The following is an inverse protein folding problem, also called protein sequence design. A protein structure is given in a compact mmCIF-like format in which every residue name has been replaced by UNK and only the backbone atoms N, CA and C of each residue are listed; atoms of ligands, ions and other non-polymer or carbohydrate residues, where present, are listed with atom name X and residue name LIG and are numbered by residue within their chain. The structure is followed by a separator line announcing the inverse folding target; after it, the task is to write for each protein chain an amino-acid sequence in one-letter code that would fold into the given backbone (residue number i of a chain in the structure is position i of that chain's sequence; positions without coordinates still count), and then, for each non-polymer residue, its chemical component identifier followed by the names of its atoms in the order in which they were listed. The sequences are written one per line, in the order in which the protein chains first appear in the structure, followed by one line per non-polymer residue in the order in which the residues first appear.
data_IF_578076334784
#
_entry.id   IF_578076334784
#
_cell.length_a   1.000
_cell.length_b   1.000
_cell.length_c   1.000
_cell.angle_alpha   90.00
_cell.angle_beta   90.00
_cell.angle_gamma   90.00
#
_symmetry.space_group_name_H-M   'P 1'
#
loop_
_entity.id
_entity.type
_entity.pdbx_description
1 polymer ?
#
# COMPACT_ATOMS: atom_id res chain seq x y z
N UNK A 1 -0.53 38.77 1.39
CA UNK A 1 -1.52 38.97 0.24
C UNK A 1 -0.98 37.24 -0.58
N UNK A 2 -2.30 36.29 0.04
CA UNK A 2 -2.30 35.49 -0.68
C UNK A 2 -3.36 35.12 -2.12
N UNK A 3 -2.90 35.43 -2.71
CA UNK A 3 -3.38 35.48 -4.17
C UNK A 3 -4.23 33.76 -4.33
N UNK A 4 -5.42 33.37 -4.10
CA UNK A 4 -5.98 32.33 -4.55
C UNK A 4 -5.64 32.40 -6.33
N UNK A 5 -4.92 32.00 -6.60
CA UNK A 5 -4.85 31.18 -8.15
C UNK A 5 -5.61 30.36 -8.54
N UNK A 6 -6.69 30.94 -9.39
CA UNK A 6 -7.67 30.32 -9.89
C UNK A 6 -6.60 29.05 -11.17
N UNK A 7 -7.35 28.11 -12.16
CA UNK A 7 -7.29 27.73 -12.81
C UNK A 7 -7.07 28.25 -13.91
N UNK A 8 -7.50 29.66 -14.20
CA UNK A 8 -7.48 30.56 -15.67
C UNK A 8 -6.06 31.49 -15.42
N UNK A 9 -5.39 31.45 -14.03
CA UNK A 9 -4.36 32.59 -14.49
C UNK A 9 -3.22 31.52 -15.35
N UNK A 10 -2.62 32.54 -15.99
CA UNK A 10 -1.41 32.31 -16.83
C UNK A 10 -0.64 31.60 -16.21
N UNK A 11 -0.18 30.49 -16.73
CA UNK A 11 1.12 29.03 -15.98
C UNK A 11 2.53 30.24 -16.00
N UNK A 12 3.06 30.20 -14.90
CA UNK A 12 4.32 30.44 -14.71
C UNK A 12 5.25 30.33 -15.36
N UNK A 13 6.25 31.38 -16.58
CA UNK A 13 7.28 31.06 -16.99
C UNK A 13 8.41 29.83 -16.28
N UNK A 14 8.33 28.00 -16.71
CA UNK A 14 9.10 27.44 -16.15
C UNK A 14 11.04 28.31 -16.57
N UNK A 15 11.27 29.21 -17.10
CA UNK A 15 12.49 29.58 -17.38
C UNK A 15 13.29 30.63 -16.72
N UNK A 16 11.97 30.72 -15.12
CA UNK A 16 12.94 31.29 -14.04
C UNK A 16 13.46 30.99 -13.06
N UNK A 17 13.47 29.46 -13.21
CA UNK A 17 14.43 28.25 -12.37
C UNK A 17 12.96 27.44 -11.39
N UNK A 18 13.79 26.78 -11.01
CA UNK A 18 13.33 25.55 -10.31
C UNK A 18 12.04 25.60 -9.68
N UNK A 19 12.28 26.87 -8.91
CA UNK A 19 11.46 27.69 -8.18
C UNK A 19 9.95 27.96 -8.95
N UNK A 20 9.80 28.26 -9.95
CA UNK A 20 8.55 28.09 -10.99
C UNK A 20 8.34 26.95 -11.68
N UNK A 21 8.99 25.91 -11.49
CA UNK A 21 8.50 24.56 -11.95
C UNK A 21 7.92 24.27 -10.36
N UNK A 22 7.95 24.29 -9.17
CA UNK A 22 7.36 24.47 -8.31
C UNK A 22 6.30 24.76 -8.13
N UNK A 23 6.19 26.31 -8.40
CA UNK A 23 4.65 26.35 -8.46
C UNK A 23 3.76 26.00 -9.07
N UNK A 24 4.52 25.94 -10.48
CA UNK A 24 3.50 25.29 -11.65
C UNK A 24 2.76 23.90 -11.25
N UNK A 25 3.92 22.95 -10.18
CA UNK A 25 3.61 21.85 -9.86
C UNK A 25 2.07 22.06 -8.94
N UNK A 26 2.36 23.01 -8.34
CA UNK A 26 1.53 23.31 -7.18
C UNK A 26 0.31 23.83 -7.69
N UNK A 27 0.32 24.63 -8.29
CA UNK A 27 -0.96 25.26 -9.37
C UNK A 27 -2.10 24.14 -9.81
N UNK A 28 -0.98 23.47 -10.71
CA UNK A 28 -1.13 22.50 -11.65
C UNK A 28 -2.40 21.05 -10.64
N UNK A 29 -2.15 20.65 -9.49
CA UNK A 29 -2.23 20.29 -8.08
C UNK A 29 -1.60 18.07 -8.15
N UNK A 30 -0.45 18.53 -8.84
CA UNK A 30 0.60 17.76 -9.06
C UNK A 30 1.50 17.18 -7.27
N UNK A 31 1.60 18.14 -7.16
CA UNK A 31 2.08 17.99 -5.72
C UNK A 31 0.94 17.83 -4.23
N UNK A 32 1.59 16.31 -3.95
CA UNK A 32 0.75 16.03 -2.62
C UNK A 32 1.10 16.86 -1.92
N UNK A 33 -0.01 17.71 -1.18
CA UNK A 33 0.42 19.25 -0.13
C UNK A 33 -0.64 18.74 0.80
N UNK A 34 -1.30 17.50 1.05
CA UNK A 34 -2.27 16.66 2.34
C UNK A 34 -0.65 15.64 2.67
N UNK A 35 -0.48 15.66 3.65
CA UNK A 35 -0.23 15.05 4.09
C UNK A 35 -1.69 14.19 4.83
N UNK A 36 -0.92 12.94 3.94
CA UNK A 36 -1.65 11.91 4.02
C UNK A 36 -2.48 11.80 5.53
N UNK A 37 -3.15 11.77 5.85
CA UNK A 37 -3.38 11.68 7.41
C UNK A 37 -3.65 10.33 7.22
N UNK A 38 -2.94 9.16 7.49
CA UNK A 38 -2.67 7.74 7.86
C UNK A 38 -4.08 7.90 8.67
N UNK A 39 -4.56 6.86 8.65
CA UNK A 39 -5.85 6.69 9.85
C UNK A 39 -4.87 5.70 10.21
N UNK A 40 -4.43 6.37 12.05
CA UNK A 40 -4.08 5.50 12.64
C UNK A 40 -5.07 5.16 13.84
N UNK A 41 -5.51 3.69 12.98
CA UNK A 41 -6.27 2.67 13.48
C UNK A 41 -5.79 3.01 14.88
N UNK A 42 -6.49 3.48 16.09
CA UNK A 42 -6.29 3.53 17.69
C UNK A 42 -6.44 2.30 17.60
N UNK A 43 -5.14 1.02 17.59
CA UNK A 43 -5.33 0.01 17.99
C UNK A 43 -6.29 0.09 19.43
N UNK A 44 -7.37 -0.64 19.04
CA UNK A 44 -8.07 -0.98 20.24
C UNK A 44 -7.23 -1.83 21.48
N UNK A 45 -6.99 -1.39 22.44
CA UNK A 45 -5.98 -1.66 23.60
C UNK A 45 -6.68 -2.73 24.16
N UNK A 46 -6.85 -4.14 23.54
CA UNK A 46 -8.09 -5.07 23.78
C UNK A 46 -7.07 -6.08 23.38
N UNK A 47 -5.68 -6.18 23.84
CA UNK A 47 -5.27 -7.44 23.84
C UNK A 47 -6.48 -8.83 23.64
N UNK A 48 -6.62 -9.09 22.19
CA UNK A 48 -7.36 -10.43 22.59
C UNK A 48 -6.52 -11.47 22.98
N UNK A 49 -7.28 -12.40 24.33
CA UNK A 49 -7.06 -13.24 24.73
C UNK A 49 -6.64 -14.35 23.62
N UNK A 50 -5.82 -14.99 23.50
CA UNK A 50 -5.34 -15.96 22.66
C UNK A 50 -6.14 -17.22 23.13
N UNK A 51 -6.94 -16.92 22.94
CA UNK A 51 -7.61 -18.94 23.02
C UNK A 51 -7.18 -19.53 22.27
N UNK A 52 -5.71 -20.03 23.48
CA UNK A 52 -5.11 -20.89 22.80
C UNK A 52 -5.91 -22.56 23.01
N UNK A 53 -6.55 -22.63 22.20
CA UNK A 53 -7.38 -23.97 22.42
C UNK A 53 -6.21 -24.50 21.87
N UNK A 54 -5.55 -25.56 23.31
CA UNK A 54 -4.76 -26.80 23.08
C UNK A 54 -6.10 -27.83 23.57
N UNK A 55 -5.98 -28.64 22.07
CA UNK A 55 -6.62 -29.68 21.88
C UNK A 55 -6.26 -30.55 23.08
N UNK A 56 -6.49 -30.83 24.09
CA UNK A 56 -5.53 -31.91 25.36
C UNK A 56 -5.85 -33.30 24.28
N UNK A 57 -4.94 -33.44 23.21
CA UNK A 57 -4.86 -34.99 23.35
C UNK A 57 -4.47 -35.10 24.27
N UNK A 58 -5.13 -36.32 25.53
CA UNK A 58 -4.18 -36.97 26.24
C UNK A 58 -3.36 -38.60 25.62
N UNK A 59 -1.74 -37.66 25.61
CA UNK A 59 -1.29 -38.50 25.01
C UNK A 59 -0.01 -38.47 26.13
N UNK A 60 0.01 -39.38 26.82
CA UNK A 60 1.09 -39.69 27.39
C UNK A 60 2.23 -38.98 27.96
N UNK A 61 2.59 -38.16 29.11
CA UNK A 61 3.76 -37.54 29.62
C UNK A 61 5.12 -39.22 29.24
N UNK A 62 5.86 -38.43 28.20
CA UNK A 62 6.90 -38.14 29.46
C UNK A 62 8.42 -37.93 27.91
N UNK A 63 8.38 -37.12 27.03
CA UNK A 63 9.28 -36.62 26.43
C UNK A 63 9.33 -35.38 25.27
N UNK A 64 7.85 -34.34 26.13
CA UNK A 64 7.90 -33.53 24.89
C UNK A 64 8.11 -32.20 25.60
N UNK A 65 9.10 -31.69 26.45
CA UNK A 65 9.70 -30.76 27.00
C UNK A 65 10.44 -29.46 26.31
N UNK A 66 11.20 -30.52 25.34
CA UNK A 66 12.23 -29.69 24.67
C UNK A 66 12.01 -29.40 22.96
N UNK A 67 11.06 -29.53 22.49
CA UNK A 67 10.29 -28.72 21.75
C UNK A 67 9.69 -27.74 21.33
N UNK A 68 9.12 -26.92 22.73
CA UNK A 68 7.96 -26.26 22.63
C UNK A 68 8.94 -24.61 22.90
N UNK A 69 10.44 -25.07 23.20
CA UNK A 69 10.92 -23.53 23.49
C UNK A 69 11.95 -22.98 21.91
N UNK A 70 11.63 -24.13 21.19
CA UNK A 70 12.52 -23.80 19.94
C UNK A 70 10.95 -22.46 18.43
N UNK A 71 9.73 -23.02 19.46
CA UNK A 71 9.17 -21.60 18.36
C UNK A 71 8.22 -20.55 19.02
N UNK A 72 9.50 -20.46 19.99
CA UNK A 72 8.85 -19.08 20.92
C UNK A 72 10.00 -17.89 20.51
N UNK A 73 10.56 -18.15 19.69
CA UNK A 73 11.35 -17.14 18.88
C UNK A 73 11.05 -15.97 18.31
N UNK A 74 9.75 -15.55 17.84
CA UNK A 74 9.17 -14.46 17.46
C UNK A 74 8.75 -13.48 18.69
N UNK A 75 8.68 -13.79 19.88
CA UNK A 75 7.62 -12.71 21.05
C UNK A 75 8.82 -12.43 21.90
N UNK A 76 10.37 -12.20 21.25
CA UNK A 76 11.64 -11.60 21.89
C UNK A 76 10.84 -9.98 22.02
N UNK A 77 10.89 -9.66 23.32
CA UNK A 77 10.66 -8.02 23.08
C UNK A 77 11.83 -7.38 22.52
N UNK A 78 11.40 -6.24 21.74
CA UNK A 78 12.80 -5.55 21.19
C UNK A 78 13.01 -4.33 22.19
N UNK A 79 13.51 -4.72 23.73
CA UNK A 79 14.27 -3.75 24.20
C UNK A 79 15.06 -2.86 24.23
N UNK A 80 16.18 -3.36 23.04
CA UNK A 80 18.03 -2.91 23.08
C UNK A 80 17.66 -1.75 22.12
N UNK A 81 16.13 -1.23 21.87
CA UNK A 81 16.59 0.34 20.96
C UNK A 81 15.52 0.90 21.55
N UNK A 82 15.88 1.87 22.32
CA UNK A 82 14.59 2.52 23.24
C UNK A 82 14.11 4.22 22.33
N UNK A 83 15.12 4.16 21.52
CA UNK A 83 14.57 4.76 20.51
C UNK A 83 14.74 5.03 19.15
N UNK A 84 14.34 3.71 18.75
CA UNK A 84 14.61 3.53 17.18
C UNK A 84 12.54 3.80 16.79
N UNK A 85 12.48 4.50 15.94
CA UNK A 85 11.19 4.71 15.41
C UNK A 85 11.57 4.20 13.98
N UNK A 86 11.02 3.22 13.68
CA UNK A 86 10.85 2.56 12.20
C UNK A 86 9.69 3.21 11.66
N UNK A 87 9.94 3.84 10.43
CA UNK A 87 8.71 4.47 9.59
C UNK A 87 8.37 3.07 9.01
N UNK A 88 7.26 2.67 9.34
CA UNK A 88 6.95 0.80 8.63
C UNK A 88 5.77 1.20 7.76
N UNK A 89 5.96 0.89 6.43
CA UNK A 89 4.60 1.35 5.34
C UNK A 89 4.83 0.08 5.05
N UNK A 90 3.16 -0.51 4.70
CA UNK A 90 2.80 -1.56 4.32
C UNK A 90 1.91 -1.25 2.87
N UNK A 91 2.57 -1.79 2.08
CA UNK A 91 2.26 -1.38 1.26
C UNK A 91 2.09 -3.05 -0.05
N UNK A 92 1.52 -3.36 -1.17
CA UNK A 92 0.85 -4.18 -1.59
C UNK A 92 1.25 -3.98 -3.15
N UNK A 93 1.93 -4.78 -3.88
CA UNK A 93 2.50 -4.58 -4.91
C UNK A 93 2.45 -5.82 -5.90
N UNK A 94 1.94 -5.53 -6.94
CA UNK A 94 1.70 -6.58 -8.08
C UNK A 94 2.99 -6.83 -8.86
N UNK A 95 3.51 -7.96 -9.67
CA UNK A 95 4.62 -8.29 -10.46
C UNK A 95 5.21 -6.97 -10.96
N UNK A 96 4.29 -5.85 -11.34
CA UNK A 96 5.02 -5.18 -12.26
C UNK A 96 5.71 -4.19 -11.92
N UNK A 97 5.66 -4.37 -10.05
CA UNK A 97 5.39 -3.21 -9.14
C UNK A 97 4.65 -2.11 -9.12
N UNK A 98 3.51 -2.31 -9.67
CA UNK A 98 2.49 -1.21 -9.48
C UNK A 98 1.89 -1.47 -8.12
N UNK A 99 1.42 -0.20 -7.27
CA UNK A 99 0.83 -0.33 -6.33
C UNK A 99 -0.86 -0.74 -6.18
N UNK A 100 -1.07 -1.81 -5.64
CA UNK A 100 -2.23 -2.12 -5.80
C UNK A 100 -3.73 -1.50 -4.77
N UNK A 101 -4.79 -1.59 -5.34
CA UNK A 101 -5.86 -1.10 -4.61
C UNK A 101 -5.92 -2.02 -3.47
N UNK A 102 -6.50 -1.93 -2.22
CA UNK A 102 -6.97 -2.83 -1.53
C UNK A 102 -7.48 -3.76 -1.58
N UNK A 103 -8.20 -3.46 -2.66
CA UNK A 103 -9.41 -4.68 -3.26
C UNK A 103 -9.04 -5.79 -4.22
N UNK A 104 -7.68 -5.21 -4.68
CA UNK A 104 -7.00 -5.99 -5.20
C UNK A 104 -5.63 -6.78 -4.87
N UNK A 105 -5.02 -5.84 -3.48
CA UNK A 105 -4.27 -6.47 -2.84
C UNK A 105 -5.66 -7.80 -1.96
N UNK A 106 -6.44 -7.78 -1.39
CA UNK A 106 -7.03 -8.64 -0.79
C UNK A 106 -7.34 -9.77 -1.95
N UNK A 107 -7.53 -9.26 -3.13
CA UNK A 107 -8.36 -10.68 -4.07
C UNK A 107 -6.76 -11.18 -4.22
N UNK A 108 -5.71 -10.51 -4.34
CA UNK A 108 -4.26 -11.70 -4.58
C UNK A 108 -3.83 -12.67 -3.53
N UNK A 109 -4.36 -12.40 -2.48
CA UNK A 109 -3.95 -13.24 -1.18
C UNK A 109 -5.10 -14.16 -1.25
N UNK A 110 -6.35 -13.84 -0.91
CA UNK A 110 -7.71 -14.65 -1.68
C UNK A 110 -7.10 -15.63 -2.47
N UNK A 111 -6.56 -15.41 -3.44
CA UNK A 111 -6.70 -16.83 -4.68
C UNK A 111 -4.73 -17.18 -3.92
N UNK A 112 -4.23 -16.83 -3.70
CA UNK A 112 -2.60 -17.97 -3.23
C UNK A 112 -3.02 -18.40 -2.04
N UNK A 113 -4.06 -17.80 -0.88
CA UNK A 113 -4.98 -18.48 0.12
C UNK A 113 -5.58 -20.21 -0.26
N UNK A 114 -6.53 -19.85 -1.03
CA UNK A 114 -7.52 -20.86 -1.59
C UNK A 114 -6.90 -21.23 -2.61
N UNK A 115 -5.56 -20.86 -3.30
CA UNK A 115 -5.35 -21.96 -4.24
C UNK A 115 -6.14 -21.90 -5.74
N UNK A 116 -7.20 -20.84 -5.51
CA UNK A 116 -8.24 -20.64 -7.05
C UNK A 116 -7.85 -19.64 -7.31
N UNK A 117 -7.18 -19.61 -8.62
CA UNK A 117 -7.00 -18.43 -9.72
C UNK A 117 -8.34 -18.01 -10.33
N UNK A 118 -8.47 -16.59 -11.12
CA UNK A 118 -9.40 -16.54 -11.85
C UNK A 118 -9.77 -17.30 -13.61
N UNK A 119 -10.26 -17.56 -13.65
CA UNK A 119 -10.17 -17.97 -14.79
C UNK A 119 -10.03 -16.85 -15.92
N UNK A 120 -9.27 -17.70 -17.48
CA UNK A 120 -9.10 -16.89 -18.59
C UNK A 120 -9.05 -15.63 -18.81
N UNK A 121 -10.73 -15.85 -19.33
CA UNK A 121 -11.35 -14.93 -19.34
C UNK A 121 -10.97 -13.64 -18.78
N UNK A 122 -11.61 -14.16 -17.59
CA UNK A 122 -11.02 -13.16 -16.52
C UNK A 122 -10.05 -11.88 -16.39
N UNK A 123 -9.03 -12.93 -16.21
CA UNK A 123 -7.17 -12.50 -16.54
C UNK A 123 -7.09 -11.70 -17.90
N UNK A 124 -7.56 -12.12 -18.67
CA UNK A 124 -7.53 -11.17 -19.99
C UNK A 124 -7.86 -10.05 -20.22
N UNK A 125 -9.28 -10.18 -19.68
CA UNK A 125 -9.65 -8.51 -19.87
C UNK A 125 -9.10 -7.37 -18.75
N UNK A 126 -8.37 -8.37 -17.49
CA UNK A 126 -7.94 -7.34 -16.35
C UNK A 126 -6.71 -6.97 -17.19
N UNK A 127 -5.58 -7.84 -17.88
CA UNK A 127 -4.50 -7.35 -18.41
C UNK A 127 -5.09 -6.31 -19.70
N UNK A 128 -5.96 -6.30 -20.26
CA UNK A 128 -6.28 -5.52 -21.14
C UNK A 128 -6.68 -3.94 -20.68
N UNK A 129 -7.47 -4.12 -19.58
CA UNK A 129 -8.00 -2.82 -19.01
C UNK A 129 -6.53 -2.29 -18.44
N UNK A 130 -6.03 -3.17 -17.79
CA UNK A 130 -4.38 -2.10 -17.22
C UNK A 130 -3.64 -1.40 -18.33
N UNK A 131 -3.39 -2.24 -19.70
CA UNK A 131 -2.66 -1.58 -20.91
C UNK A 131 -3.16 -0.59 -21.43
N UNK A 132 -4.47 -0.33 -21.62
CA UNK A 132 -5.31 0.57 -21.65
C UNK A 132 -4.89 1.69 -20.88
N UNK A 133 -4.79 1.58 -19.26
CA UNK A 133 -5.09 3.05 -18.37
C UNK A 133 -3.24 3.06 -18.46
N UNK A 134 -2.56 1.86 -18.83
CA UNK A 134 -0.95 2.01 -18.88
C UNK A 134 -0.82 3.07 -20.56
N UNK A 135 -1.51 2.86 -21.21
CA UNK A 135 -1.35 4.09 -22.90
C UNK A 135 -1.51 5.28 -22.39
N UNK A 136 -3.04 5.35 -22.00
CA UNK A 136 -3.56 6.17 -21.41
C UNK A 136 -2.93 7.32 -20.61
N UNK A 137 -2.10 6.76 -19.67
CA UNK A 137 -1.69 7.40 -18.67
C UNK A 137 0.24 8.32 -19.40
N UNK A 138 0.83 7.52 -20.58
CA UNK A 138 1.84 7.93 -21.38
C UNK A 138 1.12 8.92 -22.46
N UNK A 139 0.47 9.07 -22.86
CA UNK A 139 -0.52 9.73 -23.66
C UNK A 139 -0.78 11.05 -23.10
N UNK A 140 0.10 12.30 -23.83
CA UNK A 140 0.23 13.35 -22.87
C UNK A 140 -1.03 14.20 -23.54
N UNK A 141 -1.41 14.91 -22.72
CA UNK A 141 -2.97 16.02 -22.83
C UNK A 141 -2.67 16.66 -23.70
N UNK A 142 -1.95 16.80 -24.47
CA UNK A 142 -1.68 17.47 -26.03
C UNK A 142 -2.68 16.81 -27.01
N UNK A 143 -3.05 15.30 -27.28
CA UNK A 143 -3.25 14.80 -28.18
C UNK A 143 -4.72 14.27 -28.44
N UNK A 144 -5.49 15.25 -28.13
CA UNK A 144 -6.71 14.73 -28.11
C UNK A 144 -7.88 15.28 -29.66
N UNK A 145 -7.33 14.67 -30.96
CA UNK A 145 -8.52 15.18 -32.39
C UNK A 145 -9.60 15.08 -32.21
N UNK A 146 -10.44 16.02 -31.40
CA UNK A 146 -11.20 16.25 -31.15
C UNK A 146 -11.79 17.92 -31.13
N UNK A 147 -10.74 18.73 -31.96
CA UNK A 147 -10.74 20.22 -32.03
C UNK A 147 -10.40 20.46 -33.32
#
# INVERSE_FOLDING_TARGET
STSSTTILDEEPIVNRGLAAALMLCQNKGLLETTVQKVARVKAPNKSLPSAVYCIEDKMAIDDKYSRREEYRGFTQDFKEKDGYKPDVKIEYVDETGRKLTPKEAFRQLSHRFHGKGSGKMKTERRMKKLDEEALLKKMSSSDTPLG
#
